data_IF_970770424824
#
_entry.id   IF_970770424824
#
_cell.length_a   1.000
_cell.length_b   1.000
_cell.length_c   1.000
_cell.angle_alpha   90.00
_cell.angle_beta   90.00
_cell.angle_gamma   90.00
#
_symmetry.space_group_name_H-M   'P 1'
#
loop_
_entity.id
_entity.type
_entity.pdbx_description
1 polymer ?
#
# COMPACT_ATOMS: atom_id res chain seq x y z
N UNK A 1 5.06 13.51 -20.94
CA UNK A 1 4.73 12.54 -19.86
C UNK A 1 4.33 13.44 -18.82
N UNK A 2 5.02 14.81 -18.17
CA UNK A 2 4.15 15.54 -16.64
C UNK A 2 2.84 15.48 -16.89
N UNK A 3 2.56 16.09 -18.06
CA UNK A 3 0.57 16.61 -18.24
C UNK A 3 -0.33 15.24 -18.21
N UNK A 4 0.06 14.00 -18.37
CA UNK A 4 -0.37 12.83 -18.16
C UNK A 4 -0.69 12.27 -16.98
N UNK A 5 -0.02 12.57 -16.30
CA UNK A 5 0.12 11.86 -14.67
C UNK A 5 -0.36 12.82 -13.53
N UNK A 6 -0.75 13.76 -14.02
CA UNK A 6 -1.62 15.48 -13.24
C UNK A 6 -3.45 14.94 -13.69
N UNK A 7 -3.22 14.31 -15.33
CA UNK A 7 -4.56 14.20 -15.35
C UNK A 7 -5.22 13.05 -14.94
N UNK A 8 -4.60 11.71 -14.47
CA UNK A 8 -5.08 10.69 -14.05
C UNK A 8 -5.12 10.79 -12.20
N UNK A 9 -4.00 11.72 -11.74
CA UNK A 9 -3.84 12.15 -10.52
C UNK A 9 -5.96 12.54 -10.29
N UNK A 10 -5.87 13.77 -10.92
CA UNK A 10 -6.98 15.14 -11.10
C UNK A 10 -8.30 13.75 -11.38
N UNK A 11 -8.36 13.21 -12.12
CA UNK A 11 -9.46 12.44 -12.38
C UNK A 11 -9.88 11.46 -11.60
N UNK A 12 -8.77 10.68 -11.14
CA UNK A 12 -9.03 9.97 -9.67
C UNK A 12 -9.59 11.05 -8.45
N UNK A 13 -8.93 12.20 -8.12
CA UNK A 13 -9.37 13.20 -7.24
C UNK A 13 -10.92 13.50 -7.38
N UNK A 14 -11.02 13.83 -8.30
CA UNK A 14 -12.30 14.61 -9.27
C UNK A 14 -13.89 12.91 -8.92
N UNK A 15 -13.32 11.81 -9.13
CA UNK A 15 -14.57 11.00 -9.08
C UNK A 15 -14.76 10.70 -7.87
N UNK A 16 -13.71 10.61 -6.82
CA UNK A 16 -13.86 10.66 -5.39
C UNK A 16 -14.68 11.82 -4.29
N UNK A 17 -13.96 12.96 -5.28
CA UNK A 17 -14.85 14.16 -4.36
C UNK A 17 -16.13 13.96 -5.04
N UNK A 18 -16.68 14.22 -6.01
CA UNK A 18 -18.07 13.75 -6.38
C UNK A 18 -18.36 12.89 -5.88
N UNK A 19 -18.41 11.62 -5.25
CA UNK A 19 -18.28 10.95 -4.23
C UNK A 19 -19.03 11.34 -3.01
N UNK A 20 -17.80 12.26 -2.40
CA UNK A 20 -18.34 12.78 -1.39
C UNK A 20 -18.74 13.74 -0.97
N UNK A 21 -19.06 14.85 -2.21
CA UNK A 21 -20.01 15.57 -2.48
C UNK A 21 -21.59 15.24 -2.34
N UNK A 22 -21.57 14.03 -2.47
CA UNK A 22 -23.12 13.68 -2.48
C UNK A 22 -23.74 12.77 -0.64
N UNK A 23 -22.45 12.43 -0.14
CA UNK A 23 -22.37 12.45 1.44
C UNK A 23 -22.42 13.29 1.89
N UNK A 24 -21.70 14.45 1.81
CA UNK A 24 -22.09 15.96 2.35
C UNK A 24 -23.08 16.87 1.88
N UNK A 25 -23.90 16.84 1.06
CA UNK A 25 -24.97 17.58 0.38
C UNK A 25 -26.25 17.34 1.41
N UNK A 26 -26.05 15.88 2.19
CA UNK A 26 -27.22 15.87 3.47
C UNK A 26 -27.23 16.51 4.71
N UNK A 27 -25.77 16.95 4.78
CA UNK A 27 -25.19 17.98 5.89
C UNK A 27 -25.44 19.16 5.60
N UNK A 28 -25.47 19.91 4.78
CA UNK A 28 -25.62 21.31 4.26
C UNK A 28 -26.83 21.96 4.65
N UNK A 29 -27.82 21.64 4.31
CA UNK A 29 -29.52 22.17 4.60
C UNK A 29 -30.06 22.25 6.13
N UNK A 30 -28.85 22.77 7.17
CA UNK A 30 -29.08 22.60 8.60
C UNK A 30 -29.01 24.57 8.52
N UNK A 31 -28.23 25.35 8.29
CA UNK A 31 -27.66 26.40 8.59
C UNK A 31 -29.00 27.35 8.71
N UNK A 32 -29.99 28.00 9.70
CA UNK A 32 -30.05 28.86 9.91
C UNK A 32 -29.40 29.82 10.89
N UNK A 33 -28.83 30.69 10.66
CA UNK A 33 -27.81 31.65 11.61
C UNK A 33 -28.54 32.04 12.90
N UNK A 34 -28.28 31.58 13.73
CA UNK A 34 -28.21 32.24 15.26
C UNK A 34 -27.18 32.75 15.71
N UNK A 35 -27.44 34.08 16.01
CA UNK A 35 -26.36 34.89 16.01
C UNK A 35 -25.44 34.67 17.63
N UNK A 36 -24.08 35.00 17.52
CA UNK A 36 -23.00 34.68 19.06
C UNK A 36 -23.33 35.63 19.70
N UNK A 37 -24.32 35.27 20.60
CA UNK A 37 -24.26 36.28 22.04
C UNK A 37 -24.16 35.37 22.98
N UNK A 38 -23.68 35.86 24.03
CA UNK A 38 -23.30 35.52 25.13
C UNK A 38 -23.36 33.95 25.53
N UNK A 39 -22.09 33.13 25.65
CA UNK A 39 -22.36 31.64 26.59
C UNK A 39 -22.86 32.15 27.77
N UNK A 40 -23.69 31.84 28.34
CA UNK A 40 -23.81 31.85 29.84
C UNK A 40 -23.71 30.70 30.27
N UNK A 41 -23.07 30.85 31.83
CA UNK A 41 -23.09 29.80 32.61
C UNK A 41 -24.02 28.51 32.34
N UNK A 42 -25.02 28.57 32.14
CA UNK A 42 -25.98 27.29 31.69
C UNK A 42 -25.39 26.78 30.31
N UNK A 43 -24.75 27.55 29.72
CA UNK A 43 -24.24 26.76 28.35
C UNK A 43 -22.75 25.99 28.71
N UNK A 44 -21.94 27.07 29.27
CA UNK A 44 -20.60 26.10 30.17
C UNK A 44 -20.74 25.20 31.02
N UNK A 45 -21.67 24.66 31.57
CA UNK A 45 -22.34 23.68 32.76
C UNK A 45 -22.46 22.44 31.54
N UNK A 46 -23.31 22.81 30.38
CA UNK A 46 -24.24 21.42 29.38
C UNK A 46 -22.68 21.17 29.04
N UNK A 47 -22.00 22.25 28.31
CA UNK A 47 -20.51 21.56 28.06
C UNK A 47 -20.25 20.21 28.60
N UNK A 48 -19.92 20.18 30.06
CA UNK A 48 -19.35 19.16 30.86
C UNK A 48 -20.28 18.14 31.24
N UNK A 49 -21.81 18.21 31.18
CA UNK A 49 -22.58 17.07 31.40
C UNK A 49 -22.64 16.31 30.22
N UNK A 50 -22.77 14.97 30.55
CA UNK A 50 -22.95 13.56 29.62
C UNK A 50 -24.30 14.37 28.95
N UNK A 51 -24.34 13.68 27.10
CA UNK A 51 -25.40 14.13 26.86
C UNK A 51 -25.71 12.52 26.77
N UNK A 52 -26.79 12.11 26.26
CA UNK A 52 -27.65 10.77 25.92
C UNK A 52 -28.92 11.10 25.54
N UNK A 53 -28.57 11.09 24.06
CA UNK A 53 -29.53 11.45 23.33
C UNK A 53 -30.08 10.44 22.18
N UNK A 54 -31.26 10.64 21.83
CA UNK A 54 -31.52 9.68 20.01
C UNK A 54 -30.26 10.36 19.02
N UNK A 55 -29.75 12.08 18.87
CA UNK A 55 -29.48 13.05 18.60
C UNK A 55 -28.72 13.82 19.83
N UNK A 56 -28.11 13.55 19.97
CA UNK A 56 -26.83 14.64 20.76
C UNK A 56 -26.69 15.72 20.04
N UNK A 57 -27.09 16.78 20.32
CA UNK A 57 -26.26 17.92 20.07
C UNK A 57 -26.13 18.98 20.57
N UNK A 58 -24.59 19.65 20.79
CA UNK A 58 -24.05 20.59 20.98
C UNK A 58 -23.76 21.58 20.10
N UNK A 59 -23.17 22.85 20.95
CA UNK A 59 -22.25 23.70 20.10
C UNK A 59 -20.78 23.47 20.54
N UNK A 60 -20.42 23.00 21.99
CA UNK A 60 -18.96 22.75 22.21
C UNK A 60 -19.39 21.42 23.02
N UNK A 61 -18.93 20.56 23.20
CA UNK A 61 -18.76 19.25 24.48
C UNK A 61 -17.01 18.93 24.60
N UNK A 62 -17.34 19.23 25.77
CA UNK A 62 -16.04 18.45 27.12
C UNK A 62 -15.88 17.34 28.02
N UNK A 63 -16.83 16.63 27.10
CA UNK A 63 -17.25 15.54 28.21
C UNK A 63 -17.10 14.34 27.55
N UNK A 64 -18.49 13.85 27.74
CA UNK A 64 -18.81 12.00 27.02
C UNK A 64 -20.03 12.82 26.12
N UNK A 65 -20.75 12.48 24.87
CA UNK A 65 -21.53 12.40 23.76
C UNK A 65 -22.08 11.21 23.54
N UNK A 66 -23.42 10.53 23.98
CA UNK A 66 -23.47 9.58 23.41
C UNK A 66 -25.28 9.94 22.80
N UNK A 67 -25.01 9.75 21.55
CA UNK A 67 -26.18 9.95 20.29
C UNK A 67 -26.51 8.14 20.05
N UNK A 68 -27.78 7.76 20.18
CA UNK A 68 -28.66 6.63 19.49
C UNK A 68 -28.00 6.14 18.42
N UNK A 69 -28.26 7.53 17.70
CA UNK A 69 -28.39 7.50 15.94
C UNK A 69 -26.50 8.54 15.98
N UNK A 70 -26.86 9.67 16.51
CA UNK A 70 -26.00 10.21 16.06
C UNK A 70 -25.34 11.49 17.29
N UNK A 71 -24.11 11.87 17.15
CA UNK A 71 -23.71 13.15 17.98
C UNK A 71 -23.44 14.25 16.88
N UNK A 72 -23.83 15.30 17.10
CA UNK A 72 -23.54 16.56 16.49
C UNK A 72 -22.97 17.66 17.38
N UNK A 73 -22.05 17.60 17.60
CA UNK A 73 -21.19 19.03 18.10
C UNK A 73 -20.36 19.98 16.96
N UNK A 74 -21.02 21.43 17.05
CA UNK A 74 -21.12 22.09 16.13
C UNK A 74 -19.57 22.89 15.72
N UNK A 75 -18.83 22.89 17.02
CA UNK A 75 -18.00 23.34 16.86
C UNK A 75 -16.63 22.87 17.56
N UNK A 76 -16.50 22.88 18.68
CA UNK A 76 -15.26 21.85 19.37
C UNK A 76 -15.82 20.64 20.26
N UNK A 77 -15.12 19.30 19.88
CA UNK A 77 -15.62 17.87 20.87
C UNK A 77 -14.41 18.12 21.21
N UNK A 78 -14.62 17.46 22.77
CA UNK A 78 -13.46 16.69 23.75
C UNK A 78 -13.79 15.67 24.16
N UNK A 79 -13.61 14.31 24.62
CA UNK A 79 -13.57 13.26 24.88
C UNK A 79 -14.07 12.40 24.10
N UNK A 80 -14.85 11.40 24.96
CA UNK A 80 -15.65 10.34 24.32
C UNK A 80 -17.06 10.91 23.31
N UNK A 81 -17.22 10.77 22.22
CA UNK A 81 -18.33 11.07 21.24
C UNK A 81 -18.39 8.99 20.84
N UNK A 82 -20.04 9.05 21.04
CA UNK A 82 -20.32 7.98 20.96
C UNK A 82 -21.34 7.79 19.94
N UNK A 83 -21.71 7.92 18.49
CA UNK A 83 -23.00 7.96 17.75
C UNK A 83 -23.26 6.27 17.18
N UNK A 84 -24.62 5.88 17.43
CA UNK A 84 -24.63 4.42 16.79
C UNK A 84 -24.47 4.40 15.20
N UNK A 85 -24.75 5.70 14.27
CA UNK A 85 -24.60 5.50 13.40
C UNK A 85 -23.18 7.09 12.60
N UNK A 86 -23.75 7.78 13.59
CA UNK A 86 -22.58 9.47 13.06
C UNK A 86 -22.48 10.29 14.05
N UNK A 87 -21.19 10.36 13.69
CA UNK A 87 -20.42 11.87 14.66
C UNK A 87 -19.73 12.57 13.57
N UNK A 88 -20.34 14.21 14.34
CA UNK A 88 -19.78 15.19 13.44
C UNK A 88 -19.28 16.05 14.84
N UNK A 89 -17.94 16.44 14.27
CA UNK A 89 -17.73 17.90 14.81
C UNK A 89 -17.15 19.18 13.44
N UNK A 90 -17.44 19.94 14.03
CA UNK A 90 -17.50 21.51 13.04
C UNK A 90 -16.45 22.20 13.08
N UNK A 91 -15.56 21.83 14.14
CA UNK A 91 -14.28 22.64 13.97
C UNK A 91 -13.01 21.72 14.26
N UNK A 92 -12.95 21.57 15.51
CA UNK A 92 -11.90 20.69 16.11
C UNK A 92 -12.01 19.33 16.50
N UNK A 93 -12.25 18.56 16.76
CA UNK A 93 -12.10 16.91 17.80
C UNK A 93 -10.78 16.67 18.62
N UNK A 94 -10.86 16.17 19.56
CA UNK A 94 -9.60 15.86 20.68
C UNK A 94 -10.31 14.33 21.35
N UNK A 95 -9.99 13.61 21.23
CA UNK A 95 -10.12 11.70 22.24
C UNK A 95 -10.69 11.04 21.31
N UNK A 96 -11.68 10.25 21.92
CA UNK A 96 -12.05 9.40 20.99
C UNK A 96 -13.65 9.35 20.15
N UNK A 97 -13.54 9.30 18.77
CA UNK A 97 -15.28 9.05 18.59
C UNK A 97 -15.35 7.62 17.64
N UNK A 98 -16.39 7.39 18.17
CA UNK A 98 -17.07 5.73 17.44
C UNK A 98 -17.91 6.30 16.87
N UNK A 99 -17.66 5.37 15.59
CA UNK A 99 -19.46 5.24 14.98
C UNK A 99 -19.94 4.40 14.32
N UNK A 100 -21.32 4.12 14.24
CA UNK A 100 -21.43 3.04 13.47
C UNK A 100 -21.05 2.72 12.18
N UNK A 101 -21.31 3.86 11.70
CA UNK A 101 -21.03 4.15 9.70
C UNK A 101 -19.90 5.31 9.91
N UNK A 102 -20.14 6.17 10.30
CA UNK A 102 -19.08 7.56 9.79
C UNK A 102 -19.01 8.36 11.44
N UNK A 103 -17.15 8.97 11.45
CA UNK A 103 -16.74 10.29 12.06
C UNK A 103 -16.60 10.90 11.29
N UNK A 104 -16.80 11.99 11.45
CA UNK A 104 -16.70 13.83 10.42
C UNK A 104 -16.69 14.83 11.30
N UNK A 105 -15.28 14.97 10.87
CA UNK A 105 -14.36 16.46 11.51
C UNK A 105 -14.13 17.20 10.40
N UNK A 106 -14.73 18.51 10.85
CA UNK A 106 -14.55 19.58 9.43
C UNK A 106 -13.63 20.12 9.27
N UNK A 107 -12.50 20.11 10.98
CA UNK A 107 -11.79 20.71 10.97
C UNK A 107 -10.40 19.26 11.40
N UNK A 108 -9.67 19.67 12.66
CA UNK A 108 -8.35 18.73 12.73
C UNK A 108 -9.27 17.77 13.84
N UNK A 109 -8.69 16.38 13.90
CA UNK A 109 -9.03 15.33 14.71
C UNK A 109 -7.50 14.61 15.71
N UNK A 110 -7.86 15.18 16.73
CA UNK A 110 -6.02 14.57 17.74
C UNK A 110 -6.99 13.54 18.70
N UNK A 111 -6.25 11.94 18.60
CA UNK A 111 -6.60 10.89 19.25
C UNK A 111 -7.00 10.06 17.96
N UNK A 112 -8.24 9.15 18.30
CA UNK A 112 -8.49 8.39 17.73
C UNK A 112 -10.57 8.40 17.14
N UNK A 113 -10.47 7.99 15.88
CA UNK A 113 -11.72 7.89 15.02
C UNK A 113 -11.49 6.48 14.78
N UNK A 114 -12.88 5.84 14.99
CA UNK A 114 -13.27 4.32 14.49
C UNK A 114 -14.29 4.50 13.82
N UNK A 115 -14.73 4.33 12.72
CA UNK A 115 -15.98 4.61 12.05
C UNK A 115 -16.02 3.08 10.98
N UNK A 116 -17.30 2.21 11.10
CA UNK A 116 -17.54 1.03 10.62
C UNK A 116 -17.20 1.30 9.09
N UNK A 117 -17.55 2.50 8.64
CA UNK A 117 -17.27 2.36 7.00
C UNK A 117 -16.59 3.59 6.99
N UNK A 118 -16.32 4.80 7.55
CA UNK A 118 -15.32 5.66 6.62
C UNK A 118 -15.18 6.83 8.59
N UNK A 119 -14.10 7.11 8.02
CA UNK A 119 -13.42 8.57 9.06
C UNK A 119 -13.21 9.57 7.94
N UNK A 120 -13.34 10.69 8.55
CA UNK A 120 -12.96 12.10 7.60
C UNK A 120 -12.61 13.26 8.74
N UNK A 121 -11.01 14.02 7.88
CA UNK A 121 -10.94 14.93 9.11
C UNK A 121 -10.20 16.22 7.68
N UNK A 122 -11.59 17.15 7.89
CA UNK A 122 -11.06 18.44 7.05
C UNK A 122 -9.35 19.23 6.98
N UNK A 123 -8.78 19.10 8.06
CA UNK A 123 -7.62 19.90 8.31
C UNK A 123 -6.79 19.64 8.29
N UNK A 124 -6.67 18.33 8.81
CA UNK A 124 -5.20 17.49 9.87
C UNK A 124 -5.70 16.28 10.85
N UNK A 125 -5.22 15.31 10.97
CA UNK A 125 -5.39 14.12 11.60
C UNK A 125 -4.28 13.73 12.83
N UNK A 126 -4.26 13.74 14.20
CA UNK A 126 -3.09 12.85 14.56
C UNK A 126 -3.59 12.14 15.95
N UNK A 127 -2.84 10.82 15.81
CA UNK A 127 -2.96 9.07 16.38
C UNK A 127 -3.66 8.27 15.30
N UNK A 128 -5.11 8.07 15.91
CA UNK A 128 -4.90 6.44 14.74
C UNK A 128 -6.66 6.98 13.97
N UNK A 129 -6.76 6.50 12.79
CA UNK A 129 -8.14 6.34 12.10
C UNK A 129 -8.09 4.99 11.64
N UNK A 130 -9.62 4.06 12.03
CA UNK A 130 -10.11 2.53 11.61
C UNK A 130 -10.97 3.37 10.89
N UNK A 131 -11.44 2.78 9.35
CA UNK A 131 -12.17 2.58 8.91
C UNK A 131 -12.36 1.50 8.29
N UNK A 132 -14.05 0.49 8.12
CA UNK A 132 -14.03 -0.07 7.87
C UNK A 132 -14.06 -0.47 6.18
N UNK A 133 -14.22 0.45 5.52
CA UNK A 133 -14.09 1.09 4.41
C UNK A 133 -12.72 2.18 4.06
N UNK A 134 -12.89 3.27 4.33
CA UNK A 134 -11.79 3.75 4.55
C UNK A 134 -11.41 5.16 5.47
N UNK A 135 -10.14 6.15 5.61
CA UNK A 135 -9.79 6.98 5.88
C UNK A 135 -9.55 7.79 5.04
N UNK A 136 -10.18 9.24 5.45
CA UNK A 136 -9.67 10.61 4.48
C UNK A 136 -9.18 11.66 5.19
N UNK A 137 -8.46 12.19 4.72
CA UNK A 137 -7.46 13.77 5.49
C UNK A 137 -7.07 14.34 4.33
N UNK A 138 -7.97 15.77 4.18
CA UNK A 138 -7.58 16.75 3.20
C UNK A 138 -5.81 17.02 3.26
N UNK A 139 -5.70 17.20 4.35
CA UNK A 139 -4.13 17.80 4.45
C UNK A 139 -3.29 16.38 5.20
N UNK A 140 -3.01 16.71 6.58
CA UNK A 140 -1.73 15.77 6.85
C UNK A 140 -2.21 15.14 7.86
N UNK A 141 -1.49 13.88 8.13
CA UNK A 141 -1.93 12.86 9.02
C UNK A 141 -0.32 12.69 9.40
N UNK A 142 -0.97 12.64 10.73
CA UNK A 142 0.08 11.96 12.14
C UNK A 142 -0.03 11.02 12.84
N UNK A 143 0.60 9.92 12.18
CA UNK A 143 0.16 8.60 13.42
C UNK A 143 -0.12 7.66 12.09
N UNK A 144 -1.78 6.77 12.27
CA UNK A 144 -2.14 5.48 11.64
C UNK A 144 -3.45 6.15 11.11
N UNK A 145 -2.98 5.41 9.88
CA UNK A 145 -4.70 5.19 9.07
C UNK A 145 -4.92 3.86 8.81
N UNK A 146 -5.59 3.33 9.26
CA UNK A 146 -5.99 1.50 8.82
C UNK A 146 -7.13 1.64 8.62
N UNK A 147 -7.28 0.66 7.32
CA UNK A 147 -8.78 1.10 5.73
C UNK A 147 -8.92 -0.53 5.59
N UNK A 148 -9.85 -0.67 5.48
CA UNK A 148 -10.53 -2.21 4.91
C UNK A 148 -10.50 -1.95 3.36
N UNK A 149 -10.29 -0.80 2.51
CA UNK A 149 -9.99 -0.15 1.32
C UNK A 149 -9.12 0.73 1.01
N UNK A 150 -9.25 1.75 1.35
CA UNK A 150 -8.46 2.82 1.46
C UNK A 150 -8.04 3.96 2.10
N UNK A 151 -6.97 4.38 2.19
CA UNK A 151 -6.76 5.61 2.90
C UNK A 151 -5.99 6.51 2.14
N UNK A 152 -6.58 7.59 2.21
CA UNK A 152 -6.16 9.36 1.30
C UNK A 152 -6.06 10.32 2.41
N UNK A 153 -4.37 11.10 2.25
CA UNK A 153 -4.28 11.76 2.70
C UNK A 153 -3.25 12.80 1.58
N UNK A 154 -3.11 14.48 2.09
CA UNK A 154 -2.22 14.69 1.42
C UNK A 154 -0.70 14.55 2.33
N UNK A 155 -0.35 14.70 3.21
CA UNK A 155 0.79 14.44 4.09
C UNK A 155 1.05 13.60 5.30
N UNK A 156 1.69 12.23 4.74
CA UNK A 156 1.57 11.01 5.78
C UNK A 156 3.05 10.88 6.84
N UNK A 157 2.83 11.53 8.22
CA UNK A 157 4.07 10.62 9.13
C UNK A 157 3.31 9.57 10.24
N UNK A 158 4.31 8.60 9.68
CA UNK A 158 3.85 7.52 10.26
C UNK A 158 3.29 6.53 9.65
N UNK A 159 1.95 5.71 9.63
CA UNK A 159 1.66 4.47 8.25
C UNK A 159 0.09 4.92 7.70
N UNK A 160 0.08 4.50 6.44
CA UNK A 160 -1.18 4.28 5.98
C UNK A 160 -1.17 2.45 6.14
N UNK A 161 -2.35 1.62 5.68
CA UNK A 161 -2.59 0.32 6.27
C UNK A 161 -3.76 0.30 5.68
N UNK A 162 -4.33 -0.60 4.26
CA UNK A 162 -5.00 -0.91 3.25
C UNK A 162 -5.29 -1.89 2.91
N UNK A 163 -6.46 -2.37 2.86
CA UNK A 163 -6.58 -3.62 1.44
C UNK A 163 -6.40 -3.79 0.20
N UNK A 164 -6.64 -2.22 -0.40
CA UNK A 164 -6.77 -2.01 -1.35
C UNK A 164 -5.66 -1.08 -2.43
N UNK A 165 -5.95 -0.02 -1.57
CA UNK A 165 -5.22 1.43 -1.95
C UNK A 165 -5.02 2.25 -0.72
N UNK A 166 -3.66 2.68 -1.17
CA UNK A 166 -2.96 4.18 -0.22
C UNK A 166 -2.57 5.21 -1.43
N UNK A 167 -3.05 6.82 -1.02
CA UNK A 167 -2.88 7.35 -1.88
C UNK A 167 -2.31 8.47 -0.57
N UNK A 168 -1.10 8.94 -1.19
CA UNK A 168 -0.61 10.17 -0.47
C UNK A 168 -0.56 10.99 -1.66
N UNK A 169 0.08 11.92 -1.29
CA UNK A 169 1.02 13.14 -1.70
C UNK A 169 2.53 13.21 -0.69
N UNK A 170 3.07 13.45 0.32
CA UNK A 170 4.32 13.09 0.66
C UNK A 170 3.59 12.27 1.75
N UNK A 171 5.33 11.01 1.76
CA UNK A 171 4.79 10.09 3.08
C UNK A 171 6.25 9.90 3.37
N UNK A 172 6.86 9.84 4.62
CA UNK A 172 7.23 10.13 5.69
C UNK A 172 6.92 8.60 6.53
N UNK A 173 7.55 7.60 6.51
CA UNK A 173 7.33 6.41 7.08
C UNK A 173 6.64 4.87 6.16
N UNK A 174 5.48 4.54 6.69
CA UNK A 174 4.91 3.23 5.56
C UNK A 174 3.40 3.18 5.08
N UNK A 175 3.35 3.36 3.32
CA UNK A 175 2.52 2.50 3.06
C UNK A 175 2.03 1.19 2.84
N UNK A 176 1.41 0.34 3.25
CA UNK A 176 1.42 -0.88 2.93
C UNK A 176 0.02 -1.29 2.63
N UNK A 177 -0.14 -1.62 1.12
CA UNK A 177 -1.55 -1.78 0.51
C UNK A 177 -1.39 -3.29 -0.06
N UNK A 178 -2.45 -3.83 -0.15
CA UNK A 178 -2.75 -5.02 -0.94
C UNK A 178 -2.48 -5.46 -2.31
N UNK A 179 -2.78 -4.15 -2.96
CA UNK A 179 -2.62 -3.85 -3.99
C UNK A 179 -2.12 -2.95 -4.65
N UNK A 180 -2.27 -1.19 -4.32
CA UNK A 180 -1.71 -0.42 -5.01
C UNK A 180 -1.60 0.79 -3.79
N UNK A 181 0.16 1.31 -3.83
CA UNK A 181 0.12 2.79 -3.44
C UNK A 181 0.44 3.61 -4.12
N UNK A 182 0.07 5.15 -4.31
CA UNK A 182 0.35 6.16 -5.16
C UNK A 182 0.88 7.44 -3.92
N UNK A 183 2.10 7.79 -3.99
CA UNK A 183 2.86 8.91 -3.32
C UNK A 183 3.48 9.79 -4.45
N UNK A 184 3.58 11.17 -4.51
CA UNK A 184 4.30 12.07 -4.92
C UNK A 184 6.33 11.63 -4.31
N UNK A 185 5.99 11.60 -3.05
CA UNK A 185 7.55 11.25 -2.54
C UNK A 185 7.04 10.36 -1.28
N UNK A 186 7.86 9.25 -1.64
CA UNK A 186 7.74 8.21 -0.11
C UNK A 186 8.89 8.17 0.52
N UNK A 187 9.08 9.06 1.11
CA UNK A 187 10.90 8.57 2.16
C UNK A 187 10.26 7.53 3.26
N UNK A 188 10.92 6.15 2.93
CA UNK A 188 10.22 4.76 3.96
C UNK A 188 9.90 3.80 3.28
N UNK A 189 9.28 3.23 3.58
CA UNK A 189 8.72 2.00 2.69
C UNK A 189 7.30 2.31 2.03
N UNK A 190 7.48 1.74 0.90
CA UNK A 190 6.16 1.39 0.27
C UNK A 190 5.69 0.14 -0.01
N UNK A 191 5.25 -1.06 0.27
CA UNK A 191 4.68 -2.44 0.32
C UNK A 191 3.38 -2.18 -0.01
N UNK A 192 3.39 -3.25 -1.94
CA UNK A 192 2.23 -3.17 -2.54
C UNK A 192 2.33 -4.58 -2.79
N UNK A 193 1.13 -5.12 -3.05
CA UNK A 193 0.88 -6.79 -4.14
C UNK A 193 1.28 -6.46 -5.85
N UNK A 194 0.59 -5.48 -5.77
CA UNK A 194 0.81 -4.90 -7.28
C UNK A 194 1.96 -4.03 -8.01
N UNK A 195 1.65 -2.49 -7.18
CA UNK A 195 2.17 -1.37 -8.01
C UNK A 195 2.08 -0.51 -6.67
N UNK A 196 3.70 -0.33 -6.51
CA UNK A 196 3.75 1.29 -6.19
C UNK A 196 4.20 2.29 -7.46
N UNK A 197 3.27 3.13 -7.00
CA UNK A 197 3.71 4.55 -7.74
C UNK A 197 3.73 5.91 -7.34
N UNK A 198 5.21 6.33 -7.82
CA UNK A 198 5.91 7.78 -7.00
C UNK A 198 7.19 8.21 -8.14
N UNK A 199 6.63 9.57 -7.60
CA UNK A 199 8.12 10.28 -8.36
C UNK A 199 9.60 10.19 -7.70
N UNK A 200 9.27 9.66 -6.06
CA UNK A 200 10.30 9.61 -5.91
C UNK A 200 10.38 8.63 -4.49
N UNK A 201 10.89 7.42 -4.53
CA UNK A 201 10.55 6.20 -3.22
C UNK A 201 11.61 5.73 -3.03
N UNK A 202 12.31 5.93 -1.53
CA UNK A 202 13.17 5.33 -1.29
C UNK A 202 13.20 3.55 -1.35
N UNK A 203 12.24 2.65 -0.70
CA UNK A 203 12.25 1.50 -0.45
C UNK A 203 10.59 0.70 -1.37
N UNK A 204 10.47 1.06 -2.78
CA UNK A 204 9.29 0.86 -3.52
C UNK A 204 9.21 -0.86 -3.36
N UNK A 205 8.57 -1.64 -2.69
CA UNK A 205 8.45 -2.98 -2.82
C UNK A 205 6.61 -3.74 -3.20
N UNK A 206 7.19 -4.06 -4.48
CA UNK A 206 5.96 -4.41 -5.38
C UNK A 206 5.93 -5.45 -6.43
N UNK A 207 5.39 -6.14 -7.48
CA UNK A 207 5.51 -6.71 -8.52
C UNK A 207 6.16 -5.72 -10.11
N UNK A 208 5.22 -4.63 -9.54
CA UNK A 208 5.64 -3.20 -10.59
C UNK A 208 5.91 -2.09 -10.09
N UNK A 209 7.43 -1.53 -9.90
CA UNK A 209 7.29 -0.06 -9.63
C UNK A 209 7.68 0.82 -9.89
N UNK A 210 6.59 1.96 -10.37
CA UNK A 210 6.61 2.94 -11.06
C UNK A 210 6.68 4.24 -10.38
N UNK A 211 8.52 4.94 -10.57
CA UNK A 211 8.82 5.42 -9.58
C UNK A 211 9.77 6.45 -11.04
N UNK A 212 9.19 7.66 -11.07
CA UNK A 212 10.28 8.75 -11.94
C UNK A 212 11.30 8.37 -12.32
N UNK A 213 12.08 8.89 -11.01
CA UNK A 213 13.03 8.89 -10.35
C UNK A 213 14.16 7.58 -10.16
N UNK A 214 13.22 6.57 -10.27
CA UNK A 214 13.27 5.56 -10.15
C UNK A 214 14.57 4.33 -11.22
N UNK A 215 14.80 3.02 -10.89
CA UNK A 215 15.29 2.58 -11.97
C UNK A 215 14.37 1.39 -12.50
N UNK A 216 14.25 1.67 -14.23
CA UNK A 216 13.61 0.64 -14.85
C UNK A 216 14.82 0.34 -16.16
N UNK A 217 13.97 -0.93 -16.36
CA UNK A 217 15.24 -1.75 -17.43
C UNK A 217 14.45 -2.98 -17.59
N UNK A 218 15.00 -3.90 -18.87
CA UNK A 218 14.70 -5.20 -19.39
C UNK A 218 15.84 -6.16 -19.06
N UNK A 219 15.71 -7.13 -18.56
CA UNK A 219 16.76 -7.82 -18.69
C UNK A 219 16.55 -9.28 -19.37
N UNK A 220 16.92 -9.60 -20.19
CA UNK A 220 17.38 -11.48 -20.29
C UNK A 220 18.32 -12.41 -19.32
N UNK A 221 17.59 -12.77 -19.10
CA UNK A 221 18.24 -13.64 -17.94
C UNK A 221 17.72 -15.41 -18.71
N UNK A 222 19.09 -15.84 -18.00
CA UNK A 222 18.93 -18.04 -18.54
C UNK A 222 19.61 -18.37 -17.19
N UNK A 223 18.62 -19.57 -17.23
CA UNK A 223 18.88 -20.09 -15.69
C UNK A 223 18.91 -21.44 -15.54
N UNK A 224 19.31 -22.27 -14.66
CA UNK A 224 19.59 -23.65 -14.77
C UNK A 224 18.77 -24.51 -14.68
N UNK A 225 17.22 -24.47 -14.70
CA UNK A 225 16.05 -25.12 -15.21
C UNK A 225 16.16 -24.94 -17.39
N UNK A 226 17.01 -24.39 -17.70
CA UNK A 226 16.97 -23.35 -19.16
C UNK A 226 15.95 -22.59 -19.62
N UNK A 227 15.63 -22.12 -18.43
CA UNK A 227 14.42 -20.74 -18.90
C UNK A 227 15.44 -19.65 -19.26
N UNK A 228 14.90 -19.34 -20.61
CA UNK A 228 15.11 -17.88 -20.89
C UNK A 228 14.25 -17.15 -21.00
N UNK A 229 14.49 -15.86 -20.18
CA UNK A 229 13.58 -14.86 -19.58
C UNK A 229 13.54 -13.62 -20.12
N UNK A 230 12.63 -13.06 -20.45
CA UNK A 230 12.90 -11.31 -20.56
C UNK A 230 12.01 -10.57 -19.43
N UNK A 231 12.41 -10.11 -18.76
CA UNK A 231 11.72 -9.87 -17.38
C UNK A 231 12.28 -8.27 -17.35
N UNK A 232 10.69 -7.47 -16.95
CA UNK A 232 10.82 -5.97 -16.65
C UNK A 232 11.35 -6.14 -15.12
N UNK A 233 12.12 -5.24 -14.99
CA UNK A 233 12.51 -4.70 -13.75
C UNK A 233 12.22 -3.35 -13.50
N UNK A 234 12.19 -3.00 -12.15
CA UNK A 234 11.48 -1.68 -11.75
C UNK A 234 11.44 -1.37 -10.36
N UNK A 235 12.14 -0.50 -10.03
CA UNK A 235 12.37 0.19 -8.52
C UNK A 235 12.68 1.23 -8.16
N UNK A 236 12.72 1.63 -6.86
CA UNK A 236 13.81 2.77 -6.43
C UNK A 236 15.55 2.75 -6.32
N UNK A 237 15.88 3.17 -5.47
CA UNK A 237 16.98 3.07 -5.68
C UNK A 237 17.69 2.10 -5.12
N UNK A 238 17.05 1.30 -3.94
CA UNK A 238 17.75 -0.29 -3.59
C UNK A 238 17.09 -1.15 -3.80
N UNK A 239 15.61 -1.26 -3.69
CA UNK A 239 15.02 -2.71 -4.33
C UNK A 239 13.76 -2.16 -5.75
N UNK A 240 13.45 -3.11 -6.26
CA UNK A 240 13.18 -3.23 -7.32
C UNK A 240 11.99 -4.30 -7.66
N UNK A 241 10.98 -4.37 -8.13
CA UNK A 241 9.77 -5.88 -8.63
C UNK A 241 10.51 -6.02 -10.12
N UNK A 242 10.27 -7.60 -10.22
CA UNK A 242 10.72 -8.17 -11.40
C UNK A 242 9.29 -8.66 -11.62
N UNK A 243 8.90 -8.49 -13.16
CA UNK A 243 8.18 -9.22 -13.44
C UNK A 243 8.75 -9.83 -15.37
N UNK A 244 8.65 -11.16 -15.57
CA UNK A 244 9.05 -11.53 -16.89
C UNK A 244 8.22 -12.97 -17.34
N UNK A 245 8.71 -12.84 -18.78
CA UNK A 245 8.02 -14.19 -19.60
C UNK A 245 8.95 -14.39 -20.28
N UNK A 246 8.76 -15.70 -20.87
CA UNK A 246 9.94 -16.83 -21.82
C UNK A 246 9.43 -17.93 -22.18
N UNK A 247 10.52 -18.41 -22.16
CA UNK A 247 10.56 -19.80 -23.26
C UNK A 247 11.49 -20.65 -22.20
N UNK A 248 11.03 -22.06 -21.78
CA UNK A 248 11.70 -23.16 -21.64
C UNK A 248 11.57 -24.59 -22.65
N UNK A 249 12.60 -24.58 -23.55
CA UNK A 249 12.50 -26.13 -24.51
C UNK A 249 12.48 -27.40 -23.84
N UNK A 250 12.44 -27.20 -22.32
CA UNK A 250 12.87 -28.79 -21.53
C UNK A 250 11.44 -28.85 -21.16
N UNK A 251 10.40 -27.96 -20.93
CA UNK A 251 9.20 -28.05 -20.19
C UNK A 251 8.03 -28.33 -21.05
N UNK A 252 7.07 -29.12 -20.90
CA UNK A 252 5.87 -29.55 -21.67
C UNK A 252 5.42 -28.32 -22.24
N UNK A 253 5.08 -26.90 -21.27
CA UNK A 253 4.24 -25.71 -21.39
C UNK A 253 4.71 -24.86 -22.24
N UNK A 254 6.37 -24.91 -22.24
CA UNK A 254 7.04 -24.11 -22.72
C UNK A 254 6.87 -22.74 -22.65
N UNK A 255 6.11 -22.26 -22.01
CA UNK A 255 5.87 -20.59 -21.81
C UNK A 255 6.19 -20.43 -20.29
N UNK A 256 7.32 -19.70 -20.10
CA UNK A 256 7.71 -19.54 -18.94
C UNK A 256 7.33 -17.78 -18.37
N UNK A 257 6.87 -18.11 -16.92
CA UNK A 257 6.38 -17.18 -15.84
C UNK A 257 7.64 -16.69 -15.13
N UNK A 258 7.80 -15.84 -14.98
CA UNK A 258 9.07 -14.82 -13.65
C UNK A 258 8.01 -14.09 -13.14
N UNK A 259 8.28 -13.91 -11.48
CA UNK A 259 8.06 -13.29 -10.64
C UNK A 259 8.30 -12.40 -9.12
N UNK A 260 8.81 -11.77 -9.12
CA UNK A 260 9.93 -11.31 -7.62
C UNK A 260 10.32 -10.00 -7.64
N UNK A 261 11.05 -9.88 -6.56
CA UNK A 261 11.80 -8.74 -5.51
C UNK A 261 13.01 -8.84 -6.02
N UNK A 262 13.87 -8.04 -6.09
CA UNK A 262 15.20 -7.71 -5.66
C UNK A 262 15.37 -6.51 -4.87
N UNK A 263 16.96 -6.38 -3.83
CA UNK A 263 17.38 -5.87 -3.62
C UNK A 263 18.96 -5.64 -3.86
N UNK A 264 18.97 -4.08 -4.59
CA UNK A 264 20.58 -3.91 -4.99
C UNK A 264 21.32 -3.39 -3.96
N UNK A 265 22.45 -3.59 -3.89
CA UNK A 265 23.44 -3.03 -2.63
C UNK A 265 24.66 -2.64 -3.49
N UNK A 266 24.69 -1.46 -3.84
CA UNK A 266 26.14 -0.96 -4.57
C UNK A 266 27.20 -1.29 -3.64
N UNK A 267 28.19 -1.79 -4.01
CA UNK A 267 29.44 -1.46 -3.30
C UNK A 267 30.50 -0.62 -4.10
N UNK A 268 30.51 -0.61 -5.63
CA UNK A 268 31.24 0.58 -6.19
C UNK A 268 30.35 0.84 -7.48
N UNK A 269 30.69 2.43 -8.20
CA UNK A 269 30.46 2.95 -9.66
C UNK A 269 30.12 1.93 -10.24
N UNK A 270 30.47 0.62 -10.33
CA UNK A 270 30.35 -0.22 -11.52
C UNK A 270 30.32 -1.74 -10.90
N UNK A 271 29.93 -1.73 -9.39
CA UNK A 271 29.64 -2.86 -8.87
C UNK A 271 28.27 -3.00 -8.23
N UNK A 272 27.40 -3.70 -8.12
CA UNK A 272 26.26 -3.77 -7.24
C UNK A 272 25.94 -5.44 -7.08
N UNK A 273 25.73 -5.81 -5.66
CA UNK A 273 25.22 -7.20 -5.26
C UNK A 273 23.93 -7.26 -5.19
N UNK A 274 22.81 -7.66 -6.29
CA UNK A 274 21.65 -8.70 -6.26
C UNK A 274 21.63 -8.96 -5.32
N UNK A 275 20.50 -8.86 -4.67
CA UNK A 275 19.68 -10.50 -3.58
C UNK A 275 18.40 -10.32 -4.42
N UNK A 276 17.83 -11.07 -5.14
CA UNK A 276 16.62 -11.66 -5.56
C UNK A 276 15.90 -12.45 -5.09
N UNK A 277 14.24 -12.78 -4.99
CA UNK A 277 13.76 -13.72 -4.40
C UNK A 277 12.69 -13.86 -5.34
N UNK A 278 12.78 -15.24 -6.14
CA UNK A 278 11.79 -15.19 -7.48
C UNK A 278 10.45 -16.44 -7.56
N UNK A 279 9.62 -16.38 -7.81
CA UNK A 279 8.89 -17.29 -8.42
C UNK A 279 8.60 -17.60 -9.77
N UNK A 280 9.02 -18.82 -10.63
CA UNK A 280 8.89 -18.95 -11.55
C UNK A 280 8.04 -20.20 -11.71
N UNK A 281 7.16 -20.13 -12.46
CA UNK A 281 6.35 -21.06 -13.33
C UNK A 281 6.37 -21.41 -14.68
N UNK A 282 6.06 -22.82 -15.44
CA UNK A 282 5.52 -22.82 -16.95
C UNK A 282 4.19 -22.91 -17.29
N UNK A 283 3.69 -22.63 -17.93
CA UNK A 283 2.28 -22.82 -18.37
C UNK A 283 2.09 -24.15 -19.08
N UNK A 284 0.61 -24.42 -18.37
CA UNK A 284 0.79 -25.68 -18.83
C UNK A 284 1.36 -26.82 -18.25
N UNK A 285 1.99 -26.62 -16.80
CA UNK A 285 2.69 -27.13 -16.07
C UNK A 285 2.44 -26.98 -15.04
N UNK A 286 2.74 -28.48 -13.92
CA UNK A 286 2.30 -28.25 -12.41
C UNK A 286 3.56 -27.91 -11.51
N UNK A 287 4.86 -27.28 -12.61
CA UNK A 287 5.74 -26.58 -11.86
C UNK A 287 6.23 -25.26 -11.41
N UNK A 288 6.40 -25.43 -10.04
CA UNK A 288 6.46 -23.80 -9.60
C UNK A 288 8.29 -24.20 -8.65
N UNK A 289 8.98 -23.01 -8.80
CA UNK A 289 10.41 -22.88 -8.55
C UNK A 289 10.39 -21.33 -7.99
N UNK A 290 10.42 -21.43 -6.95
CA UNK A 290 11.20 -20.44 -5.47
C UNK A 290 12.46 -20.57 -5.78
N UNK A 291 13.17 -19.40 -6.00
CA UNK A 291 14.37 -19.09 -5.73
C UNK A 291 15.21 -17.37 -5.21
N UNK A 292 16.48 -17.78 -4.57
CA UNK A 292 16.95 -17.03 -4.39
C UNK A 292 18.01 -16.97 -4.84
N UNK A 293 17.83 -15.60 -5.45
CA UNK A 293 19.55 -15.57 -6.06
C UNK A 293 20.63 -14.40 -5.79
N UNK A 294 21.70 -14.81 -5.20
CA UNK A 294 22.86 -13.58 -4.79
C UNK A 294 23.63 -13.38 -6.25
N UNK A 295 23.32 -12.09 -6.93
CA UNK A 295 23.90 -11.95 -8.19
C UNK A 295 25.07 -10.73 -8.16
N UNK A 296 26.55 -10.63 -8.44
CA UNK A 296 27.04 -9.41 -8.91
C UNK A 296 26.58 -9.52 -10.20
N UNK A 297 26.39 -7.43 -10.20
CA UNK A 297 25.81 -7.02 -11.16
C UNK A 297 27.19 -6.07 -11.51
N UNK A 298 28.03 -5.77 -12.90
CA UNK A 298 28.98 -5.21 -13.05
C UNK A 298 28.43 -4.23 -14.33
N UNK A 299 28.28 -3.11 -14.23
CA UNK A 299 28.61 -1.96 -14.96
C UNK A 299 29.32 -2.13 -16.57
N UNK A 300 28.78 -2.79 -17.84
CA UNK A 300 29.71 -2.88 -18.66
C UNK A 300 29.72 -1.25 -19.22
N UNK A 301 28.46 -0.68 -19.68
CA UNK A 301 27.81 0.44 -19.92
C UNK A 301 27.00 1.13 -19.40
N UNK A 302 26.90 2.59 -19.48
CA UNK A 302 26.24 3.90 -19.27
C UNK A 302 24.72 2.98 -18.66
N UNK A 303 24.20 2.11 -19.37
CA UNK A 303 22.71 1.73 -19.53
C UNK A 303 23.01 -0.08 -19.20
N UNK A 304 23.94 -0.77 -19.50
CA UNK A 304 24.27 -1.85 -19.59
C UNK A 304 24.88 -2.76 -18.77
N UNK A 305 24.34 -3.84 -17.82
CA UNK A 305 24.47 -4.45 -16.79
C UNK A 305 24.87 -5.61 -17.35
N UNK A 306 25.83 -6.24 -16.98
CA UNK A 306 25.64 -8.23 -16.91
C UNK A 306 26.07 -8.28 -15.54
N UNK A 307 25.10 -9.41 -15.28
CA UNK A 307 24.88 -9.72 -13.47
C UNK A 307 24.34 -11.79 -13.89
N UNK A 308 24.89 -11.99 -12.82
CA UNK A 308 24.92 -13.53 -12.44
C UNK A 308 25.41 -13.91 -11.44
N UNK A 309 25.00 -15.10 -10.73
CA UNK A 309 25.51 -15.71 -9.73
C UNK A 309 24.42 -17.39 -9.61
N UNK A 310 25.17 -17.63 -8.40
CA UNK A 310 24.68 -19.17 -7.33
C UNK A 310 23.01 -18.63 -7.51
N UNK A 311 22.17 -19.75 -7.26
CA UNK A 311 20.91 -19.88 -7.09
C UNK A 311 20.85 -20.63 -5.54
N UNK A 312 19.79 -21.00 -4.73
CA UNK A 312 19.24 -21.67 -4.10
C UNK A 312 17.65 -21.99 -4.36
N UNK A 313 17.33 -23.50 -4.72
CA UNK A 313 15.69 -23.35 -5.85
C UNK A 313 15.50 -24.42 -5.06
N UNK A 314 14.07 -24.02 -4.15
CA UNK A 314 12.95 -24.93 -4.13
C UNK A 314 11.87 -24.84 -5.24
N UNK A 315 12.13 -26.20 -5.50
CA UNK A 315 10.88 -26.58 -6.82
C UNK A 315 9.88 -27.92 -6.52
N UNK A 316 8.89 -27.44 -6.87
CA UNK A 316 7.67 -28.60 -6.80
C UNK A 316 6.89 -28.86 -7.98
N UNK A 317 7.06 -30.08 -8.27
CA UNK A 317 6.32 -30.69 -9.89
C UNK A 317 5.22 -31.76 -9.45
N UNK A 318 4.47 -31.73 -10.31
CA UNK A 318 3.59 -32.96 -10.28
C UNK A 318 4.50 -34.01 -11.00
N UNK A 319 3.91 -35.77 -10.79
CA UNK A 319 4.89 -36.85 -11.47
C UNK A 319 4.36 -37.04 -13.09
N UNK A 320 3.53 -36.04 -13.84
CA UNK A 320 3.43 -35.92 -15.19
C UNK A 320 4.84 -35.28 -15.96
N UNK A 321 5.81 -34.65 -14.98
CA UNK A 321 6.57 -34.19 -15.47
C UNK A 321 8.07 -34.83 -15.57
N UNK A 322 9.05 -34.70 -16.81
CA UNK A 322 10.28 -35.79 -16.66
C UNK A 322 11.35 -35.78 -15.19
N UNK A 323 11.48 -37.20 -15.34
CA UNK A 323 12.55 -37.61 -13.82
C UNK A 323 13.19 -36.34 -13.57
N UNK A 324 14.06 -35.65 -14.30
CA UNK A 324 14.93 -34.79 -13.76
C UNK A 324 14.57 -33.37 -14.28
N UNK A 325 14.10 -32.70 -13.40
CA UNK A 325 13.29 -31.67 -13.90
C UNK A 325 14.98 -30.27 -13.10
N UNK A 326 15.55 -30.78 -12.78
CA UNK A 326 16.46 -30.04 -12.22
C UNK A 326 17.91 -30.34 -12.27
N UNK A 327 19.25 -29.20 -12.69
CA UNK A 327 20.57 -29.82 -13.16
C UNK A 327 21.09 -30.06 -11.90
N UNK A 328 21.56 -31.11 -12.01
CA UNK A 328 22.60 -32.09 -11.06
C UNK A 328 21.73 -32.71 -9.79
N UNK A 329 22.71 -33.06 -8.41
CA UNK A 329 21.75 -33.56 -7.67
C UNK A 329 21.23 -32.54 -6.21
N UNK A 330 20.34 -32.97 -6.05
CA UNK A 330 19.45 -32.43 -5.14
C UNK A 330 20.03 -32.24 -3.73
N UNK A 331 20.18 -31.02 -2.90
CA UNK A 331 20.37 -30.91 -1.36
C UNK A 331 19.68 -32.04 -1.01
N UNK A 332 17.83 -32.23 -0.75
CA UNK A 332 16.95 -32.71 -0.42
C UNK A 332 16.14 -32.82 -1.54
N UNK A 333 15.13 -34.17 -1.17
CA UNK A 333 14.52 -34.19 -2.42
C UNK A 333 13.07 -35.39 -1.19
N UNK A 334 12.28 -34.57 -2.08
CA UNK A 334 10.53 -35.55 -0.84
C UNK A 334 9.85 -35.71 -2.27
N UNK A 335 9.50 -37.41 -2.23
CA UNK A 335 8.24 -37.41 -3.38
C UNK A 335 6.74 -37.30 -2.15
N UNK A 336 5.93 -37.14 -1.67
CA UNK A 336 4.75 -37.05 -1.61
C UNK A 336 4.00 -38.91 -1.65
N UNK A 337 3.11 -39.08 -1.02
CA UNK A 337 2.08 -39.88 -1.47
C UNK A 337 1.36 -39.64 -2.41
N UNK A 338 1.35 -38.88 -3.08
CA UNK A 338 -0.35 -38.26 -4.46
C UNK A 338 1.19 -38.02 -5.41
N UNK A 339 1.91 -38.45 -5.23
CA UNK A 339 2.70 -38.34 -6.36
C UNK A 339 4.06 -37.17 -6.67
N UNK A 340 3.40 -35.79 -5.99
CA UNK A 340 4.48 -34.50 -5.82
C UNK A 340 5.80 -34.75 -5.52
N UNK A 341 6.55 -34.57 -6.56
CA UNK A 341 7.84 -33.82 -6.44
C UNK A 341 8.34 -32.81 -5.50
N UNK A 342 9.13 -32.35 -4.40
CA UNK A 342 9.83 -31.42 -4.11
C UNK A 342 11.48 -31.77 -3.74
N UNK A 343 12.28 -30.30 -4.76
CA UNK A 343 13.63 -31.34 -4.52
C UNK A 343 14.11 -29.30 -4.24
N UNK A 344 14.77 -29.05 -2.78
CA UNK A 344 15.84 -28.51 -3.15
C UNK A 344 17.49 -28.67 -3.73
N UNK A 345 17.62 -27.48 -4.57
CA UNK A 345 19.17 -27.91 -5.52
C UNK A 345 19.68 -26.04 -5.17
N UNK A 346 20.94 -26.45 -5.94
CA UNK A 346 21.94 -25.36 -5.98
C UNK A 346 21.58 -25.32 -7.50
N UNK A 347 21.17 -24.20 -8.48
CA UNK A 347 21.74 -23.74 -9.85
C UNK A 347 22.40 -22.01 -10.05
N UNK A 348 22.17 -21.82 -11.13
CA UNK A 348 22.83 -20.39 -11.18
C UNK A 348 21.91 -20.01 -12.06
N UNK A 349 21.84 -18.13 -12.04
CA UNK A 349 21.39 -17.69 -13.32
C UNK A 349 22.18 -16.29 -13.58
N UNK A 350 22.22 -16.32 -14.75
CA UNK A 350 23.10 -15.32 -15.94
C UNK A 350 22.07 -14.41 -16.59
N UNK A 351 22.29 -12.80 -16.72
CA UNK A 351 21.35 -12.04 -17.45
C UNK A 351 22.34 -10.49 -17.45
N UNK A 352 22.01 -10.05 -18.95
CA UNK A 352 22.17 -8.91 -19.30
C UNK A 352 21.24 -7.96 -19.40
N UNK A 353 20.80 -6.93 -18.55
CA UNK A 353 20.32 -5.95 -18.61
C UNK A 353 20.27 -4.50 -19.24
N UNK A 354 19.46 -3.94 -19.90
CA UNK A 354 19.36 -2.49 -19.87
C UNK A 354 18.75 -1.49 -19.18
N UNK A 355 18.98 -0.70 -18.76
CA UNK A 355 18.64 0.75 -17.65
C UNK A 355 18.36 1.27 -18.85
N UNK A 356 17.01 2.25 -18.69
CA UNK A 356 16.47 3.45 -19.36
C UNK A 356 16.14 4.82 -18.79
#
# INVERSE_FOLDING_TARGET
MKRRNDIILHRVWVGIVLMLAAVLSVSAQGDTALRATDITRKERVAEMVPSLNLVAISTNKKSLALGGLATIVRERAYGLQIGGLYNHVGDMGRGVAIAGLANVAMGSYYGAQIGGLWNYAGTGAKGVMIGGLGNMVNDGTDGLQLAGLTNIAKDVRGAQVAGLLNVAKDVKGLQLAGLVNVAKTAKGVQLAGLLNVAEESDFPIALVNIVEQGTKGIALTYDALGNAIVAFRSGGRYTYGIVGVGYNPHAAGKVAGEAGYGIGIPVCQWLTINNEVKATTVVNSSMANFGYLLAPSVTLWKHCNLFGGPTINYIMSDPVEPEHLWPGDALWERKSSDGMQSALYIGYQVGLQYIF
#
